data_IF_088667549080
#
_entry.id   IF_088667549080
#
_cell.length_a   1.000
_cell.length_b   1.000
_cell.length_c   1.000
_cell.angle_alpha   90.00
_cell.angle_beta   90.00
_cell.angle_gamma   90.00
#
_symmetry.space_group_name_H-M   'P 1'
#
loop_
_entity.id
_entity.type
_entity.pdbx_description
1 polymer ?
#
# COMPACT_ATOMS: atom_id res chain seq x y z
N UNK A 1 -16.38 3.97 -33.22
CA UNK A 1 -15.28 2.99 -32.39
C UNK A 1 -14.06 3.12 -32.93
N UNK A 2 -13.32 3.75 -32.01
CA UNK A 2 -11.38 4.30 -32.37
C UNK A 2 -11.04 3.54 -31.28
N UNK A 3 -10.43 1.97 -31.92
CA UNK A 3 -9.28 1.41 -30.91
C UNK A 3 -7.76 2.23 -30.90
N UNK A 4 -7.86 2.39 -29.90
CA UNK A 4 -6.62 3.33 -29.21
C UNK A 4 -5.60 2.69 -29.31
N UNK A 5 -4.61 2.02 -30.65
CA UNK A 5 -3.65 1.27 -30.58
C UNK A 5 -2.71 1.66 -29.35
N UNK A 6 -2.63 0.58 -28.28
CA UNK A 6 -1.82 0.06 -27.51
C UNK A 6 -0.54 -0.22 -28.18
N UNK A 7 0.38 1.41 -27.42
CA UNK A 7 1.77 1.33 -27.59
C UNK A 7 2.24 0.36 -26.90
N UNK A 8 3.29 -1.03 -27.47
CA UNK A 8 4.11 -1.43 -26.48
C UNK A 8 4.55 -0.70 -25.22
N UNK A 9 4.32 -1.13 -24.29
CA UNK A 9 5.24 -1.19 -23.26
C UNK A 9 6.76 -1.10 -23.56
N UNK A 10 7.07 0.05 -23.16
CA UNK A 10 8.89 0.12 -23.73
C UNK A 10 9.74 -0.43 -21.62
N UNK A 11 8.98 -0.77 -20.58
CA UNK A 11 9.16 -1.41 -19.90
C UNK A 11 10.19 -2.47 -19.64
N UNK A 12 11.09 -3.07 -18.86
CA UNK A 12 11.95 -4.19 -18.73
C UNK A 12 10.96 -4.94 -17.88
N UNK A 13 10.77 -6.67 -19.15
CA UNK A 13 10.28 -7.88 -18.16
C UNK A 13 10.49 -7.83 -16.78
N UNK A 14 11.42 -7.63 -15.79
CA UNK A 14 11.88 -8.04 -14.95
C UNK A 14 12.20 -7.09 -13.93
N UNK A 15 11.63 -6.37 -14.01
CA UNK A 15 11.14 -5.30 -12.94
C UNK A 15 9.93 -5.76 -11.97
N UNK A 16 10.27 -5.56 -10.35
CA UNK A 16 9.44 -5.48 -9.48
C UNK A 16 8.17 -5.06 -9.68
N UNK A 17 8.39 -3.83 -9.78
CA UNK A 17 7.10 -2.60 -9.86
C UNK A 17 7.64 -1.87 -11.44
N UNK A 18 6.64 -1.58 -12.37
CA UNK A 18 6.40 -1.34 -13.33
C UNK A 18 5.41 -0.07 -13.25
N UNK A 19 5.31 1.07 -13.49
CA UNK A 19 4.24 2.29 -13.53
C UNK A 19 4.54 2.81 -15.40
N UNK A 20 3.65 2.76 -16.28
CA UNK A 20 3.61 2.92 -17.65
C UNK A 20 3.19 4.08 -17.78
N UNK A 21 3.30 5.16 -18.07
CA UNK A 21 2.45 5.87 -18.93
C UNK A 21 1.25 6.01 -17.94
N UNK A 22 1.44 6.16 -16.64
CA UNK A 22 0.63 6.71 -15.23
C UNK A 22 0.02 7.85 -15.89
N UNK A 23 -1.46 8.14 -16.11
CA UNK A 23 -2.32 9.08 -15.63
C UNK A 23 -3.35 9.39 -14.53
N UNK A 24 -3.58 9.95 -13.75
CA UNK A 24 -4.42 9.77 -12.28
C UNK A 24 -5.52 10.70 -12.46
N UNK A 25 -7.04 10.77 -12.31
CA UNK A 25 -7.69 11.38 -12.23
C UNK A 25 -8.44 11.43 -11.05
N UNK A 26 -9.14 12.48 -10.46
CA UNK A 26 -10.42 12.50 -9.77
C UNK A 26 -11.17 13.09 -10.38
N UNK A 27 -12.50 12.66 -10.49
CA UNK A 27 -13.91 12.92 -10.86
C UNK A 27 -14.56 13.33 -10.00
N UNK A 28 -14.92 14.61 -9.61
CA UNK A 28 -16.36 15.40 -8.87
C UNK A 28 -17.47 15.26 -9.61
N UNK A 29 -18.51 16.07 -8.82
CA UNK A 29 -20.14 15.98 -9.62
C UNK A 29 -19.58 17.54 -10.82
N UNK A 30 -18.59 18.34 -10.51
CA UNK A 30 -18.69 19.60 -11.19
C UNK A 30 -16.88 20.13 -11.85
N UNK A 31 -16.15 19.11 -12.03
CA UNK A 31 -14.56 19.24 -11.98
C UNK A 31 -13.99 17.75 -12.24
N UNK A 32 -13.24 17.43 -13.02
CA UNK A 32 -11.93 16.89 -13.32
C UNK A 32 -10.50 17.26 -12.80
N UNK A 33 -9.99 16.53 -11.84
CA UNK A 33 -9.12 16.86 -11.29
C UNK A 33 -7.78 16.33 -11.78
N UNK A 34 -6.72 16.27 -12.53
CA UNK A 34 -5.35 15.86 -12.77
C UNK A 34 -4.24 15.51 -11.87
N UNK A 35 -4.72 14.53 -11.00
CA UNK A 35 -3.45 14.57 -9.55
C UNK A 35 -2.00 14.37 -10.57
N UNK A 36 -1.60 13.31 -11.64
CA UNK A 36 -0.71 13.08 -12.26
C UNK A 36 -1.24 12.91 -13.66
N UNK A 37 0.55 13.00 -14.72
CA UNK A 37 0.55 12.68 -15.86
C UNK A 37 1.28 12.01 -16.21
N UNK A 38 1.03 10.92 -17.05
CA UNK A 38 1.98 10.14 -18.17
C UNK A 38 3.06 9.81 -16.80
N UNK A 39 2.73 9.54 -16.05
CA UNK A 39 4.14 8.81 -15.07
C UNK A 39 4.70 7.81 -15.79
N UNK A 40 6.05 7.44 -15.56
CA UNK A 40 6.69 6.20 -15.98
C UNK A 40 7.78 6.15 -15.00
N UNK A 41 7.95 4.94 -14.47
CA UNK A 41 9.68 4.70 -13.89
C UNK A 41 9.06 3.27 -13.35
N UNK A 42 10.27 2.72 -13.03
CA UNK A 42 10.44 1.08 -12.43
C UNK A 42 11.36 1.32 -11.68
N UNK A 43 10.97 0.05 -10.35
CA UNK A 43 11.60 -0.73 -9.16
C UNK A 43 12.02 -1.97 -8.89
N UNK A 44 13.34 -1.86 -9.24
CA UNK A 44 14.29 -3.36 -8.80
C UNK A 44 13.91 -3.95 -7.86
N UNK A 45 13.68 -5.49 -8.58
CA UNK A 45 14.16 -6.55 -6.64
C UNK A 45 15.22 -5.50 -5.96
N UNK A 46 14.91 -5.45 -4.19
CA UNK A 46 15.64 -4.90 -3.70
C UNK A 46 16.17 -3.79 -3.58
N UNK A 47 15.47 -2.91 -4.63
CA UNK A 47 15.62 -1.15 -4.46
C UNK A 47 15.13 -0.53 -3.80
N UNK A 48 15.58 0.68 -3.73
CA UNK A 48 14.85 1.69 -2.54
C UNK A 48 14.19 2.82 -3.26
N UNK A 49 13.17 3.22 -3.92
CA UNK A 49 12.71 3.83 -4.51
C UNK A 49 12.31 5.23 -3.94
N UNK A 50 12.35 6.47 -3.97
CA UNK A 50 11.79 7.43 -3.82
C UNK A 50 10.93 8.98 -4.26
N UNK A 51 10.23 8.59 -4.16
CA UNK A 51 9.13 10.07 -4.59
C UNK A 51 9.58 11.42 -4.21
N UNK A 52 10.11 12.55 -4.94
CA UNK A 52 10.57 13.79 -4.13
C UNK A 52 9.48 14.74 -5.35
N UNK A 53 8.96 15.97 -4.60
CA UNK A 53 8.59 16.71 -4.98
C UNK A 53 7.80 17.74 -4.31
N UNK A 54 6.83 18.74 -4.73
CA UNK A 54 6.54 19.51 -3.44
C UNK A 54 4.82 18.75 -3.01
N UNK A 55 4.18 19.61 -1.91
CA UNK A 55 2.89 19.13 -0.97
C UNK A 55 1.92 19.05 -2.18
N UNK A 56 0.78 18.33 -2.63
CA UNK A 56 -0.28 18.38 -3.63
C UNK A 56 0.30 18.18 -4.57
N UNK A 57 1.73 17.50 -5.27
CA UNK A 57 2.08 17.39 -6.99
C UNK A 57 1.68 15.81 -6.99
N UNK A 58 0.59 15.11 -6.33
CA UNK A 58 0.28 13.71 -6.57
C UNK A 58 1.20 12.56 -5.89
N UNK A 59 1.81 12.43 -5.63
CA UNK A 59 2.61 11.35 -4.31
C UNK A 59 2.07 10.37 -4.05
N UNK A 60 0.85 10.91 -3.04
CA UNK A 60 0.23 10.12 -2.38
C UNK A 60 -0.64 9.21 -3.12
N UNK A 61 -1.72 9.99 -4.16
CA UNK A 61 -2.46 9.34 -5.53
C UNK A 61 -1.59 8.58 -6.13
N UNK A 62 -0.27 8.42 -6.46
CA UNK A 62 0.30 7.56 -7.32
C UNK A 62 0.64 6.30 -5.88
N UNK A 63 1.12 6.56 -5.04
CA UNK A 63 1.02 5.69 -4.01
C UNK A 63 -0.50 4.53 -3.82
N UNK A 64 -0.96 5.18 -3.70
CA UNK A 64 -2.46 4.74 -3.67
C UNK A 64 -2.64 3.97 -5.10
N UNK A 65 -2.39 4.19 -5.94
CA UNK A 65 -2.55 3.84 -7.22
C UNK A 65 -1.69 2.38 -7.50
N UNK A 66 -0.20 2.71 -7.06
CA UNK A 66 0.53 1.13 -6.98
C UNK A 66 0.06 0.03 -5.83
N UNK A 67 -0.73 0.43 -4.62
CA UNK A 67 -1.19 -0.20 -3.99
C UNK A 67 -2.55 -0.76 -4.25
N UNK A 68 -3.18 -0.38 -5.50
CA UNK A 68 -4.82 -0.87 -6.09
C UNK A 68 -5.83 -0.29 -5.47
N UNK A 69 -5.50 0.85 -4.93
CA UNK A 69 -6.86 1.80 -4.46
C UNK A 69 -7.63 2.57 -5.48
N UNK A 70 -6.80 3.17 -6.18
CA UNK A 70 -7.01 3.60 -7.13
C UNK A 70 -6.93 3.30 -8.96
N UNK A 71 -7.39 3.33 -10.02
CA UNK A 71 -7.22 2.89 -10.70
C UNK A 71 -6.71 3.77 -11.66
N UNK A 72 -5.89 3.67 -12.56
CA UNK A 72 -5.29 5.13 -13.61
C UNK A 72 -6.35 5.13 -14.59
N UNK A 73 -6.44 6.46 -15.13
CA UNK A 73 -7.40 7.00 -16.10
C UNK A 73 -6.83 6.57 -17.49
N UNK A 74 -5.27 6.65 -17.28
CA UNK A 74 -4.28 6.12 -18.64
C UNK A 74 -3.23 5.29 -18.19
N UNK A 75 -2.81 4.63 -18.97
CA UNK A 75 -1.55 3.89 -18.43
C UNK A 75 -1.27 2.51 -17.70
N UNK A 76 -0.69 2.32 -17.28
CA UNK A 76 -0.86 0.51 -16.32
C UNK A 76 0.47 0.69 -15.11
N UNK A 77 0.08 -0.18 -14.09
CA UNK A 77 0.86 -0.09 -13.29
C UNK A 77 1.34 -1.78 -12.92
N UNK A 78 2.37 -2.34 -12.89
CA UNK A 78 2.57 -4.00 -12.53
C UNK A 78 3.51 -4.54 -11.68
N UNK A 79 2.76 -5.33 -11.47
CA UNK A 79 4.06 -5.85 -10.03
C UNK A 79 4.29 -6.68 -10.31
N UNK A 80 5.27 -7.32 -10.56
CA UNK A 80 6.27 -8.69 -11.37
C UNK A 80 5.54 -9.09 -12.46
N UNK A 81 4.97 -8.14 -13.57
CA UNK A 81 4.50 -8.27 -14.43
C UNK A 81 3.29 -8.56 -14.58
N UNK A 82 2.86 -8.72 -13.06
CA UNK A 82 1.21 -8.51 -13.32
C UNK A 82 0.19 -7.28 -13.19
N UNK A 83 -0.60 -6.69 -13.75
CA UNK A 83 -1.26 -5.81 -13.98
C UNK A 83 -1.83 -5.76 -12.06
N UNK A 84 -2.06 -4.41 -11.82
CA UNK A 84 -2.17 -4.45 -9.98
C UNK A 84 -3.62 -3.76 -10.66
N UNK A 85 -5.04 -4.52 -10.15
CA UNK A 85 -6.50 -4.09 -10.47
C UNK A 85 -7.31 -3.49 -8.56
N UNK A 86 -6.34 -4.38 -7.95
CA UNK A 86 -6.89 -3.90 -6.41
C UNK A 86 -6.07 -4.30 -5.34
N UNK A 87 -6.17 -3.59 -4.51
CA UNK A 87 -5.24 -3.72 -3.30
C UNK A 87 -5.28 -5.54 -3.18
N UNK A 88 -4.10 -5.93 -2.67
CA UNK A 88 -3.61 -7.77 -2.69
C UNK A 88 -2.75 -7.87 -1.56
N UNK A 89 -2.17 -8.76 -0.33
CA UNK A 89 -1.57 -9.23 0.12
C UNK A 89 0.25 -9.18 -0.13
N UNK A 90 0.19 -8.86 -1.75
CA UNK A 90 1.44 -8.95 -2.24
C UNK A 90 2.03 -8.00 -1.91
N UNK A 91 1.66 -6.57 -1.48
CA UNK A 91 1.90 -5.52 -1.23
C UNK A 91 1.30 -4.49 0.32
N UNK A 92 2.11 -3.73 0.44
CA UNK A 92 1.97 -3.52 2.23
C UNK A 92 1.96 -2.02 1.61
N UNK A 93 0.99 -1.01 2.42
CA UNK A 93 0.88 0.47 2.91
C UNK A 93 1.49 0.49 4.21
N UNK A 94 2.20 1.67 4.13
CA UNK A 94 2.74 1.98 5.57
C UNK A 94 1.82 3.86 5.18
N UNK A 95 0.74 3.98 5.86
CA UNK A 95 0.53 5.33 5.74
C UNK A 95 0.59 6.14 6.86
N UNK A 96 0.74 7.56 6.75
CA UNK A 96 0.87 8.60 7.11
C UNK A 96 0.16 8.76 8.86
N UNK A 97 -0.93 8.64 8.53
CA UNK A 97 -1.90 8.55 9.58
C UNK A 97 -1.86 6.95 10.45
N UNK A 98 -1.80 7.76 11.94
CA UNK A 98 -1.72 6.48 13.09
C UNK A 98 -2.79 5.71 13.49
N UNK A 99 -3.96 7.03 12.86
CA UNK A 99 -5.85 5.93 13.05
C UNK A 99 -6.01 4.95 12.56
N UNK A 100 -5.13 3.91 11.65
CA UNK A 100 -5.61 3.23 11.12
C UNK A 100 -5.81 1.29 12.10
N UNK A 101 -5.54 1.31 12.92
CA UNK A 101 -5.88 0.53 14.19
C UNK A 101 -6.80 0.63 14.09
N UNK A 102 -7.96 -0.64 14.04
CA UNK A 102 -8.95 -0.76 14.56
C UNK A 102 -9.59 -0.37 15.79
N UNK A 103 -9.51 0.37 16.73
CA UNK A 103 -10.13 0.60 18.08
C UNK A 103 -10.71 -0.18 19.00
N UNK A 104 -11.16 -0.70 18.21
CA UNK A 104 -12.27 -1.82 19.31
C UNK A 104 -11.64 -3.41 19.57
N UNK A 105 -10.31 -3.08 18.59
CA UNK A 105 -9.12 -4.16 18.97
C UNK A 105 -7.84 -3.93 19.50
N UNK A 106 -7.76 -4.73 20.51
CA UNK A 106 -6.26 -4.47 21.33
C UNK A 106 -4.86 -4.70 20.66
N UNK A 107 -3.83 -3.93 20.85
CA UNK A 107 -2.80 -3.73 20.35
C UNK A 107 -1.99 -5.41 20.04
N UNK A 108 -2.32 -6.93 20.57
CA UNK A 108 -1.99 -8.11 20.49
C UNK A 108 -3.10 -8.44 19.20
N UNK A 109 -4.42 -7.94 19.29
CA UNK A 109 -5.62 -8.26 18.07
C UNK A 109 -5.57 -7.84 17.12
N UNK A 110 -5.00 -6.42 16.56
CA UNK A 110 -4.39 -5.39 15.83
C UNK A 110 -3.14 -6.20 14.92
N UNK A 111 -2.52 -6.88 15.54
CA UNK A 111 -1.21 -7.45 14.60
C UNK A 111 -1.63 -9.15 14.64
N UNK A 112 -2.49 -9.43 15.34
CA UNK A 112 -3.12 -11.07 14.54
C UNK A 112 -3.85 -10.61 13.46
N UNK A 113 -5.01 -9.87 13.45
CA UNK A 113 -5.41 -9.58 12.35
C UNK A 113 -5.49 -10.13 11.29
N UNK A 114 -4.61 -9.15 10.60
CA UNK A 114 -3.66 -9.50 8.96
C UNK A 114 -3.26 -11.05 8.85
N UNK A 115 -2.63 -11.76 9.78
CA UNK A 115 -2.32 -12.71 10.03
C UNK A 115 -3.26 -14.08 10.05
N UNK A 116 -4.57 -13.86 10.68
CA UNK A 116 -5.79 -15.02 10.39
C UNK A 116 -6.26 -14.38 9.05
N UNK A 117 -6.58 -13.27 8.64
CA UNK A 117 -7.64 -12.86 7.64
C UNK A 117 -6.58 -13.38 6.29
N UNK A 118 -5.12 -13.41 6.41
CA UNK A 118 -4.69 -14.12 5.33
C UNK A 118 -4.96 -15.73 4.91
N UNK A 119 -5.30 -16.41 5.76
CA UNK A 119 -5.28 -17.64 5.56
C UNK A 119 -4.31 -18.64 5.46
N UNK A 120 -2.84 -17.33 5.35
CA UNK A 120 -1.12 -18.61 5.09
C UNK A 120 -1.21 -19.36 6.20
N UNK A 121 -0.92 -19.02 7.79
CA UNK A 121 -0.95 -19.65 9.24
C UNK A 121 -1.89 -20.25 9.40
N UNK A 122 -1.43 -21.41 10.20
CA UNK A 122 -2.52 -22.42 11.58
C UNK A 122 -2.58 -20.72 12.49
N UNK A 123 -3.57 -20.83 13.06
CA UNK A 123 -3.87 -20.71 14.59
C UNK A 123 -2.96 -19.98 15.43
N UNK A 124 -2.24 -20.98 15.53
CA UNK A 124 -0.88 -21.02 16.75
C UNK A 124 0.10 -20.19 16.54
N UNK A 125 0.46 -20.55 14.92
CA UNK A 125 1.14 -19.86 14.43
C UNK A 125 0.87 -18.85 14.32
N UNK A 126 -0.01 -18.01 14.14
CA UNK A 126 -0.60 -17.08 13.53
C UNK A 126 -0.22 -15.93 15.41
N UNK A 127 -0.55 -16.68 16.31
CA UNK A 127 -0.83 -16.34 17.94
C UNK A 127 1.31 -16.09 18.09
N UNK A 128 1.89 -17.23 17.52
CA UNK A 128 2.96 -17.32 18.07
C UNK A 128 3.88 -15.81 17.26
N UNK A 129 3.62 -15.91 16.26
CA UNK A 129 4.09 -14.72 15.61
C UNK A 129 3.26 -13.47 15.82
N UNK A 130 2.32 -13.20 16.47
CA UNK A 130 2.00 -11.62 16.76
C UNK A 130 2.74 -11.46 18.17
N UNK A 131 2.89 -12.37 19.49
CA UNK A 131 3.81 -11.74 20.20
C UNK A 131 4.80 -12.07 19.89
N UNK A 132 6.10 -12.57 19.45
CA UNK A 132 7.01 -12.73 18.50
C UNK A 132 7.60 -10.78 17.81
N UNK A 133 6.00 -10.27 16.93
CA UNK A 133 6.53 -9.24 16.40
C UNK A 133 6.35 -8.27 17.47
N UNK A 134 5.97 -8.24 18.75
CA UNK A 134 5.03 -7.10 19.69
C UNK A 134 6.36 -6.74 20.78
N UNK A 135 7.33 -8.29 20.74
CA UNK A 135 8.45 -8.40 21.51
C UNK A 135 9.38 -7.60 20.36
N UNK A 136 9.72 -7.92 19.40
CA UNK A 136 10.59 -6.90 18.71
C UNK A 136 10.28 -5.57 18.78
N UNK A 137 8.78 -5.06 18.37
CA UNK A 137 8.96 -3.75 18.64
C UNK A 137 9.10 -3.54 20.34
N UNK A 138 8.63 -3.80 21.33
CA UNK A 138 9.35 -3.58 22.48
C UNK A 138 7.78 -3.14 22.95
N UNK A 139 6.75 -3.93 22.67
CA UNK A 139 5.22 -3.80 23.02
C UNK A 139 4.92 -4.81 23.90
N UNK A 140 5.21 -5.81 24.24
CA UNK A 140 4.79 -7.19 24.62
C UNK A 140 3.94 -6.82 25.82
N UNK A 141 4.54 -5.87 27.16
CA UNK A 141 4.09 -5.51 28.03
C UNK A 141 2.20 -4.20 27.95
N UNK A 142 2.06 -3.85 26.54
CA UNK A 142 1.20 -2.84 26.32
C UNK A 142 0.17 -4.06 25.01
N UNK A 143 0.47 -5.49 25.08
CA UNK A 143 -0.46 -6.32 24.35
C UNK A 143 -1.84 -6.58 24.70
N UNK A 144 -2.56 -5.79 25.82
CA UNK A 144 -4.09 -5.85 26.22
C UNK A 144 -4.12 -4.67 25.98
N UNK A 145 -3.14 -3.42 25.62
CA UNK A 145 -4.56 -2.15 25.75
C UNK A 145 -4.70 -1.75 24.09
N UNK A 146 -5.90 -1.09 24.19
CA UNK A 146 -6.26 -0.46 23.25
C UNK A 146 -5.51 0.83 22.87
N UNK A 147 -5.62 0.92 21.01
CA UNK A 147 -5.06 1.87 20.30
C UNK A 147 -5.35 3.20 21.25
N UNK A 148 -6.30 3.79 21.47
CA UNK A 148 -6.39 5.07 22.09
C UNK A 148 -5.49 5.31 23.41
N UNK A 149 -5.13 4.31 24.03
CA UNK A 149 -4.65 4.46 25.59
C UNK A 149 -2.93 4.67 25.07
N UNK A 150 -2.50 4.05 23.55
CA UNK A 150 -0.96 3.96 22.83
C UNK A 150 -0.48 5.84 22.69
N UNK A 151 0.73 6.11 22.38
CA UNK A 151 1.29 7.36 22.43
C UNK A 151 0.81 6.85 20.41
N UNK A 152 1.52 7.98 19.39
CA UNK A 152 1.56 8.20 18.56
C UNK A 152 2.93 7.22 17.75
N UNK A 153 3.86 7.13 18.59
CA UNK A 153 4.88 6.05 18.08
C UNK A 153 4.59 5.02 18.71
N UNK A 154 3.94 4.87 19.25
CA UNK A 154 3.38 3.15 19.76
C UNK A 154 2.65 2.86 18.73
N UNK A 155 1.97 3.78 18.60
CA UNK A 155 0.38 2.97 17.18
C UNK A 155 1.47 2.83 15.81
N UNK A 156 2.50 3.51 15.94
CA UNK A 156 3.69 3.68 14.23
C UNK A 156 3.85 1.92 14.42
N UNK A 157 4.48 1.75 15.72
CA UNK A 157 5.10 0.61 15.60
C UNK A 157 4.19 -0.96 15.45
N UNK A 158 2.44 -0.86 15.89
CA UNK A 158 1.56 -1.82 16.00
C UNK A 158 1.25 -2.31 14.12
#
# INVERSE_FOLDING_TARGET
MNAASRQPSTLPADALLAVDGVSLEYRTRSRVVRATQRVSFEVDPADRFVLLGPSGCGKSTLLKAVAGFITPSEGEIRLQGQAVRAPGPDRIVVFQEFDQLPPWKTVRQNVLFPLRVSGQVTRDEAERRADECLEKVGLAGFAKAYPHTLSGGMKARV
#
